data_IF_158510083087
#
_entry.id   IF_158510083087
#
_cell.length_a   1.000
_cell.length_b   1.000
_cell.length_c   1.000
_cell.angle_alpha   90.00
_cell.angle_beta   90.00
_cell.angle_gamma   90.00
#
_symmetry.space_group_name_H-M   'P 1'
#
loop_
_entity.id
_entity.type
_entity.pdbx_description
1 polymer ?
#
# COMPACT_ATOMS: atom_id res chain seq x y z
N UNK A 1 -9.17 -16.64 9.14
CA UNK A 1 -9.80 -14.87 8.66
C UNK A 1 -8.90 -13.95 9.53
N UNK A 2 -8.06 -12.93 8.90
CA UNK A 2 -7.48 -12.00 9.89
C UNK A 2 -7.68 -9.85 9.28
N UNK A 3 -8.10 -9.46 10.12
CA UNK A 3 -8.45 -8.10 9.83
C UNK A 3 -7.31 -7.61 10.33
N UNK A 4 -6.48 -6.55 9.45
CA UNK A 4 -5.90 -6.00 9.88
C UNK A 4 -5.59 -4.96 9.34
N UNK A 5 -6.13 -3.65 10.33
CA UNK A 5 -6.38 -2.50 10.15
C UNK A 5 -5.17 -1.40 10.78
N UNK A 6 -4.58 -0.64 9.62
CA UNK A 6 -3.73 0.39 9.75
C UNK A 6 -3.69 1.64 9.05
N UNK A 7 -3.05 3.01 9.71
CA UNK A 7 -2.77 4.05 9.15
C UNK A 7 -1.51 4.39 9.04
N UNK A 8 -1.16 4.77 7.76
CA UNK A 8 0.30 4.62 7.55
C UNK A 8 0.87 6.35 7.67
N UNK A 9 1.67 6.40 7.91
CA UNK A 9 2.90 7.53 8.13
C UNK A 9 2.36 8.48 6.67
N UNK A 10 2.54 10.11 7.11
CA UNK A 10 1.68 10.81 6.14
C UNK A 10 2.83 11.26 5.36
N UNK A 11 3.22 11.83 3.79
CA UNK A 11 4.54 11.84 3.29
C UNK A 11 5.44 12.71 4.15
N UNK A 12 4.85 13.74 5.13
CA UNK A 12 5.69 14.49 5.87
C UNK A 12 6.73 13.88 7.18
N UNK A 13 6.58 12.30 7.58
CA UNK A 13 7.50 12.02 8.40
C UNK A 13 8.67 11.23 7.23
N UNK A 14 9.91 10.76 8.44
CA UNK A 14 11.03 10.68 8.00
C UNK A 14 10.96 8.85 6.92
N UNK A 15 12.21 8.98 6.15
CA UNK A 15 11.87 7.83 5.64
C UNK A 15 11.96 6.54 6.62
N UNK A 16 12.20 6.30 7.60
CA UNK A 16 13.00 5.73 8.73
C UNK A 16 11.79 4.54 9.25
N UNK A 17 11.03 6.30 9.25
CA UNK A 17 9.56 5.70 10.19
C UNK A 17 8.76 4.95 9.16
N UNK A 18 8.77 4.94 7.83
CA UNK A 18 7.73 4.57 6.98
C UNK A 18 8.49 3.34 6.67
N UNK A 19 9.36 3.08 6.53
CA UNK A 19 10.22 1.69 6.10
C UNK A 19 9.79 1.36 7.71
N UNK A 20 10.29 1.56 9.10
CA UNK A 20 9.85 0.46 10.55
C UNK A 20 8.34 0.41 10.06
N UNK A 21 7.77 1.35 9.74
CA UNK A 21 5.62 0.99 9.44
C UNK A 21 5.79 -0.19 8.57
N UNK A 22 6.15 0.15 7.57
CA UNK A 22 5.99 -1.01 6.16
C UNK A 22 6.74 -2.36 6.90
N UNK A 23 7.86 -2.42 7.75
CA UNK A 23 8.51 -3.53 8.00
C UNK A 23 7.68 -4.52 9.09
N UNK A 24 7.06 -3.56 9.98
CA UNK A 24 6.32 -4.04 11.00
C UNK A 24 4.88 -4.45 10.55
N UNK A 25 4.20 -3.97 9.63
CA UNK A 25 3.13 -4.78 8.88
C UNK A 25 3.56 -6.12 8.26
N UNK A 26 4.63 -6.03 7.63
CA UNK A 26 5.14 -7.44 7.43
C UNK A 26 4.91 -8.64 7.81
N UNK A 27 6.06 -7.59 9.33
CA UNK A 27 6.16 -9.08 10.41
C UNK A 27 5.08 -9.29 10.91
N UNK A 28 3.76 -8.69 10.88
CA UNK A 28 2.24 -8.99 11.64
C UNK A 28 1.76 -9.79 10.35
N UNK A 29 1.86 -9.77 9.15
CA UNK A 29 1.43 -10.62 8.30
C UNK A 29 1.79 -12.00 8.42
N UNK A 30 3.23 -12.35 8.82
CA UNK A 30 3.96 -13.21 8.37
C UNK A 30 4.19 -14.38 9.74
N UNK A 31 3.11 -13.45 10.68
CA UNK A 31 2.91 -14.24 11.53
C UNK A 31 1.67 -15.02 11.59
N UNK A 32 0.45 -14.03 11.07
CA UNK A 32 -0.76 -14.54 10.24
C UNK A 32 -0.67 -15.99 10.06
N UNK A 33 -1.48 -16.87 9.88
CA UNK A 33 -1.73 -18.52 9.18
C UNK A 33 -1.60 -17.95 7.63
N UNK A 34 -1.36 -19.13 6.86
CA UNK A 34 -0.78 -18.91 5.33
C UNK A 34 -2.10 -19.47 5.15
N UNK A 35 -2.97 -20.37 5.70
CA UNK A 35 -4.00 -20.68 5.26
C UNK A 35 -5.39 -20.08 5.30
N UNK A 36 -5.15 -18.75 6.44
CA UNK A 36 -5.84 -17.68 6.24
C UNK A 36 -6.08 -16.48 5.76
N UNK A 37 -7.05 -15.82 4.92
CA UNK A 37 -7.78 -15.12 4.71
C UNK A 37 -6.89 -13.76 5.51
N UNK A 38 -6.80 -12.71 5.07
CA UNK A 38 -5.98 -11.59 5.19
C UNK A 38 -6.28 -10.59 4.61
N UNK A 39 -7.18 -9.05 5.67
CA UNK A 39 -7.54 -8.13 4.85
C UNK A 39 -7.11 -6.92 5.33
N UNK A 40 -6.69 -6.71 4.71
CA UNK A 40 -5.90 -5.46 4.95
C UNK A 40 -6.18 -4.22 4.53
N UNK A 41 -6.85 -3.23 5.11
CA UNK A 41 -7.92 -1.91 5.84
C UNK A 41 -7.19 -1.05 6.51
N UNK A 42 -7.81 0.30 5.67
CA UNK A 42 -7.30 1.86 6.46
C UNK A 42 -6.71 2.85 5.28
N UNK A 43 -6.25 3.84 6.54
CA UNK A 43 -5.50 4.83 5.13
C UNK A 43 -3.67 4.46 4.98
N UNK A 44 -3.73 4.25 3.52
CA UNK A 44 -2.09 3.64 3.72
C UNK A 44 -1.15 5.26 3.04
N UNK A 45 -1.89 6.54 3.37
CA UNK A 45 -1.39 7.28 2.61
C UNK A 45 -0.51 7.56 1.16
N UNK A 46 -1.28 6.96 0.44
CA UNK A 46 -0.16 5.76 -0.56
C UNK A 46 -1.07 6.41 -2.45
N UNK A 47 -0.27 7.17 -2.88
CA UNK A 47 -0.75 7.22 -4.22
C UNK A 47 -0.18 6.42 -5.16
N UNK A 48 -1.23 5.37 -5.36
CA UNK A 48 -0.73 4.24 -5.89
C UNK A 48 -1.56 4.39 -7.21
N UNK A 49 -1.43 5.31 -8.26
CA UNK A 49 -1.18 5.45 -9.52
C UNK A 49 -1.40 3.61 -10.37
N UNK A 50 -3.18 3.52 -10.54
CA UNK A 50 -3.03 2.60 -11.24
C UNK A 50 -2.63 2.72 -13.10
N UNK A 51 -1.69 2.20 -13.22
CA UNK A 51 -1.37 2.62 -14.84
C UNK A 51 -2.52 2.11 -15.65
N UNK A 52 -3.73 3.21 -15.61
CA UNK A 52 -4.21 3.47 -17.15
C UNK A 52 -3.99 3.14 -18.25
N UNK A 53 -3.35 2.28 -18.40
CA UNK A 53 -3.07 2.34 -20.43
C UNK A 53 -4.31 1.94 -20.67
N UNK A 54 -4.62 3.40 -21.21
CA UNK A 54 -5.75 3.39 -23.00
C UNK A 54 -6.77 4.51 -22.56
N UNK A 55 -7.02 5.36 -22.07
CA UNK A 55 -7.58 6.59 -21.98
C UNK A 55 -6.96 7.89 -21.69
N UNK A 56 -6.39 8.37 -23.04
CA UNK A 56 -5.23 9.76 -22.80
C UNK A 56 -6.73 10.95 -23.12
N UNK A 57 -7.84 10.47 -23.83
CA UNK A 57 -8.35 11.44 -24.12
C UNK A 57 -10.06 11.77 -23.63
N UNK A 58 -10.73 12.82 -22.96
CA UNK A 58 -11.52 13.44 -22.75
C UNK A 58 -11.32 13.38 -20.76
N UNK A 59 -10.91 14.40 -19.91
CA UNK A 59 -11.49 14.76 -18.74
C UNK A 59 -10.11 15.01 -17.63
N UNK A 60 -9.39 16.40 -17.43
CA UNK A 60 -9.15 17.15 -16.69
C UNK A 60 -7.57 16.39 -16.47
N UNK A 61 -6.81 16.75 -17.24
CA UNK A 61 -5.17 16.51 -17.32
C UNK A 61 -4.69 17.22 -15.81
N UNK A 62 -5.01 17.19 -14.55
CA UNK A 62 -4.03 17.18 -13.38
C UNK A 62 -4.56 16.15 -12.42
N UNK A 63 -4.47 14.74 -12.59
CA UNK A 63 -4.00 14.04 -11.25
C UNK A 63 -3.12 12.96 -11.39
N UNK A 64 -2.11 13.04 -12.41
CA UNK A 64 -0.79 12.32 -12.78
C UNK A 64 0.03 12.79 -11.76
N UNK A 65 -0.60 12.05 -10.49
CA UNK A 65 0.33 12.00 -9.11
C UNK A 65 1.01 10.93 -9.15
N UNK A 66 2.72 11.10 -9.57
CA UNK A 66 4.07 10.38 -9.77
C UNK A 66 3.38 9.35 -8.20
N UNK A 67 3.73 7.79 -8.30
CA UNK A 67 3.47 6.97 -7.65
C UNK A 67 4.27 7.65 -6.12
N UNK A 68 4.10 7.80 -5.13
CA UNK A 68 4.43 8.13 -3.48
C UNK A 68 5.27 7.32 -3.26
N UNK A 69 6.43 7.42 -2.60
CA UNK A 69 7.24 6.42 -2.00
C UNK A 69 6.49 5.56 -1.23
N UNK A 70 5.21 6.02 -0.91
CA UNK A 70 4.26 4.95 0.32
C UNK A 70 3.41 4.39 -0.44
N UNK A 71 3.40 4.68 -1.87
CA UNK A 71 2.48 3.59 -3.09
C UNK A 71 3.57 3.03 -3.22
N UNK A 72 5.11 3.10 -3.61
CA UNK A 72 5.61 2.36 -4.31
C UNK A 72 5.96 0.60 -2.77
N UNK A 73 6.18 1.57 -1.63
CA UNK A 73 6.37 0.33 -0.21
C UNK A 73 4.97 -0.32 -0.43
N UNK A 74 3.70 0.30 -0.84
CA UNK A 74 2.24 -0.64 -0.47
C UNK A 74 2.79 -1.80 -1.50
N UNK A 75 2.66 -0.80 -2.56
CA UNK A 75 2.34 -2.01 -3.97
C UNK A 75 3.51 -3.34 -3.77
N UNK A 76 4.42 -3.03 -3.20
CA UNK A 76 5.33 -3.94 -2.59
C UNK A 76 5.14 -5.07 -1.52
N UNK A 77 4.30 -4.74 -0.56
CA UNK A 77 3.71 -5.52 0.17
C UNK A 77 2.81 -6.21 -0.12
N UNK A 78 1.97 -5.43 -1.28
CA UNK A 78 1.24 -6.07 -1.70
C UNK A 78 1.60 -7.57 -2.64
N UNK A 79 2.70 -7.11 -3.71
CA UNK A 79 3.01 -8.24 -4.45
C UNK A 79 3.58 -9.56 -3.49
N UNK A 80 4.58 -9.14 -2.59
CA UNK A 80 5.11 -10.18 -2.03
C UNK A 80 4.36 -11.68 -1.16
N UNK A 81 3.02 -10.66 -0.75
CA UNK A 81 2.01 -11.52 -0.09
C UNK A 81 0.61 -12.07 -0.87
N UNK A 82 1.26 -13.01 -1.42
CA UNK A 82 -0.19 -13.28 -2.21
C UNK A 82 -1.59 -13.50 -1.77
N UNK A 83 -2.33 -13.38 -0.34
CA UNK A 83 -3.04 -13.49 0.44
C UNK A 83 -3.63 -12.83 1.44
N UNK A 84 -3.00 -11.58 1.24
CA UNK A 84 -3.61 -9.92 1.06
C UNK A 84 -4.91 -9.39 0.24
N UNK A 85 -6.30 -9.53 0.96
CA UNK A 85 -7.29 -8.75 -0.17
C UNK A 85 -7.49 -7.67 0.03
#
# INVERSE_FOLDING_TARGET
>A
MNIIQCYAPTNDYNEDAKDQFYNRLQSIIEKCPTEDLIILMGDFSAKVEMESTGYEDITGLHRLGERNENGERFANLYAFNKQII
#
